data_IF_271096947776
#
_entry.id   IF_271096947776
#
_cell.length_a   1.000
_cell.length_b   1.000
_cell.length_c   1.000
_cell.angle_alpha   90.00
_cell.angle_beta   90.00
_cell.angle_gamma   90.00
#
_symmetry.space_group_name_H-M   'P 1'
#
loop_
_entity.id
_entity.type
_entity.pdbx_description
1 polymer ?
#
# COMPACT_ATOMS: atom_id res chain seq x y z
N UNK A 1 -9.95 -15.85 14.26
CA UNK A 1 -10.41 -15.19 12.62
C UNK A 1 -9.75 -15.64 11.64
N UNK A 2 -9.87 -15.73 10.34
CA UNK A 2 -9.44 -15.86 9.30
C UNK A 2 -8.14 -14.99 9.53
N UNK A 3 -6.79 -15.33 8.90
CA UNK A 3 -5.77 -14.71 8.70
C UNK A 3 -6.02 -14.30 7.54
N UNK A 4 -6.43 -12.42 7.11
CA UNK A 4 -6.06 -12.05 5.83
C UNK A 4 -4.78 -11.95 5.49
N UNK A 5 -4.42 -12.16 4.59
CA UNK A 5 -3.19 -11.73 4.45
C UNK A 5 -2.89 -10.08 4.32
N UNK A 6 -1.79 -9.56 4.86
CA UNK A 6 -1.81 -8.29 5.31
C UNK A 6 -1.43 -7.63 3.86
N UNK A 7 -1.64 -8.11 2.76
CA UNK A 7 -1.79 -7.92 1.47
C UNK A 7 -2.24 -7.78 0.80
N UNK A 8 -3.64 -8.00 1.28
CA UNK A 8 -5.34 -7.97 0.64
C UNK A 8 -5.72 -7.00 0.99
N UNK A 9 -6.68 -5.98 -0.26
CA UNK A 9 -7.55 -5.13 -0.05
C UNK A 9 -8.40 -5.29 1.28
N UNK A 10 -8.48 -4.33 1.82
CA UNK A 10 -9.54 -3.88 3.19
C UNK A 10 -8.49 -4.48 4.15
N UNK A 11 -7.33 -4.95 4.22
CA UNK A 11 -6.54 -5.42 4.90
C UNK A 11 -6.15 -3.98 5.72
N UNK A 12 -6.42 -3.69 6.99
CA UNK A 12 -6.13 -2.41 7.69
C UNK A 12 -5.15 -3.05 9.05
N UNK A 13 -4.46 -2.15 8.92
CA UNK A 13 -2.75 -2.90 10.26
C UNK A 13 -3.87 -1.52 11.49
N UNK A 14 -3.14 -1.59 12.73
CA UNK A 14 -3.38 -1.53 13.94
C UNK A 14 -3.22 0.23 14.12
N UNK A 15 -2.18 0.80 13.17
CA UNK A 15 -1.89 2.14 13.30
C UNK A 15 -3.20 2.52 12.01
N UNK A 16 -3.92 2.34 11.32
CA UNK A 16 -5.02 2.61 10.76
C UNK A 16 -4.78 3.10 8.88
N UNK A 17 -3.70 1.92 8.76
CA UNK A 17 -3.59 1.99 7.26
C UNK A 17 -3.99 0.77 6.81
N UNK A 18 -4.70 1.48 5.64
CA UNK A 18 -5.52 -0.08 4.80
C UNK A 18 -4.96 -0.17 3.38
N UNK A 19 -4.86 -1.09 3.16
CA UNK A 19 -4.76 -2.28 1.99
C UNK A 19 -6.00 -1.48 1.33
N UNK A 20 -5.42 -0.43 0.19
CA UNK A 20 -6.63 -0.31 -1.32
C UNK A 20 -6.52 -1.21 -2.13
N UNK A 21 -5.01 -1.53 -3.15
CA UNK A 21 -4.91 -2.29 -4.09
C UNK A 21 -3.42 -2.85 -3.99
N UNK A 22 -3.27 -3.96 -4.72
CA UNK A 22 -2.26 -4.52 -5.43
C UNK A 22 -1.89 -3.31 -6.56
N UNK A 23 -0.83 -3.34 -6.66
CA UNK A 23 -0.34 -2.17 -7.94
C UNK A 23 0.30 -3.13 -8.99
N UNK A 24 0.85 -4.32 -8.83
CA UNK A 24 1.46 -4.86 -9.70
C UNK A 24 3.08 -4.74 -10.05
N UNK A 25 3.41 -3.69 -9.38
CA UNK A 25 4.77 -3.18 -9.43
C UNK A 25 6.10 -3.29 -8.65
N UNK A 26 7.09 -3.75 -8.74
CA UNK A 26 8.34 -4.01 -7.79
C UNK A 26 8.62 -2.62 -7.01
N UNK A 27 8.79 -3.29 -5.92
CA UNK A 27 9.35 -2.43 -4.72
C UNK A 27 10.76 -2.09 -5.07
N UNK A 28 10.73 -0.39 -5.18
CA UNK A 28 12.19 -0.26 -5.52
C UNK A 28 12.77 0.01 -4.10
N UNK A 29 12.02 -0.25 -2.74
CA UNK A 29 13.29 -0.43 -1.49
C UNK A 29 13.71 -2.08 -0.82
N UNK A 30 12.28 -3.01 -1.65
CA UNK A 30 12.63 -4.49 -1.13
C UNK A 30 12.79 -5.48 -2.45
N UNK A 31 13.69 -5.75 -2.78
CA UNK A 31 13.77 -6.48 -4.27
C UNK A 31 13.00 -7.72 -4.17
N UNK A 32 11.99 -8.34 -5.15
CA UNK A 32 11.22 -9.09 -4.97
C UNK A 32 9.70 -9.28 -4.39
N UNK A 33 9.52 -8.22 -3.86
CA UNK A 33 9.00 -7.30 -3.17
C UNK A 33 7.49 -6.53 -4.28
N UNK A 34 5.94 -6.99 -4.27
CA UNK A 34 5.44 -5.67 -5.37
C UNK A 34 4.99 -4.69 -4.21
N UNK A 35 4.50 -3.52 -4.92
CA UNK A 35 4.65 -1.95 -4.20
C UNK A 35 2.49 -2.18 -4.17
N UNK A 36 2.23 -1.79 -2.49
CA UNK A 36 0.66 -1.97 -2.29
C UNK A 36 -0.13 -0.43 -2.19
N UNK A 37 -0.55 0.07 -2.78
CA UNK A 37 -1.13 1.38 -2.36
C UNK A 37 -2.24 1.29 -0.94
N UNK A 38 -1.40 1.89 -0.23
CA UNK A 38 -1.76 2.15 1.36
C UNK A 38 -2.95 3.31 1.22
N UNK A 39 -3.83 3.57 1.98
CA UNK A 39 -4.63 4.49 2.90
C UNK A 39 -4.75 4.72 4.02
N UNK A 40 -4.27 6.11 4.33
CA UNK A 40 -4.52 6.35 5.96
C UNK A 40 -5.74 6.92 5.80
N UNK A 41 -6.67 6.01 7.01
CA UNK A 41 -8.20 5.83 7.78
C UNK A 41 -8.45 7.59 8.11
N UNK A 42 -7.42 7.89 8.57
CA UNK A 42 -7.26 9.23 9.72
C UNK A 42 -7.74 10.26 8.56
N UNK A 43 -6.34 10.74 7.51
CA UNK A 43 -6.53 11.87 6.94
C UNK A 43 -6.75 11.35 5.28
N UNK A 44 -6.94 10.39 4.69
CA UNK A 44 -6.61 9.89 3.20
C UNK A 44 -5.33 10.11 2.94
N UNK A 45 -4.63 10.11 2.92
CA UNK A 45 -3.15 10.55 2.20
C UNK A 45 -2.80 8.77 1.97
N UNK A 46 -2.65 8.81 0.90
CA UNK A 46 -2.33 7.53 -0.17
C UNK A 46 -0.72 7.59 -0.89
N UNK A 47 -0.16 6.76 -0.23
CA UNK A 47 1.30 6.19 -0.62
C UNK A 47 1.26 4.17 -1.11
N UNK A 48 2.91 4.56 -1.69
CA UNK A 48 3.33 3.00 -1.74
C UNK A 48 3.43 2.53 -0.41
N UNK A 49 3.22 0.88 0.05
CA UNK A 49 4.31 0.18 0.84
C UNK A 49 4.86 -1.05 0.05
N UNK A 50 5.65 -2.00 0.00
CA UNK A 50 5.89 -3.00 0.22
C UNK A 50 5.37 -4.50 0.96
N UNK A 51 4.86 -5.46 0.78
CA UNK A 51 4.26 -6.26 1.92
C UNK A 51 5.05 -7.07 2.87
N UNK A 52 6.12 -6.67 2.75
CA UNK A 52 7.13 -6.94 4.26
C UNK A 52 6.38 -5.69 5.00
N UNK A 53 6.41 -4.58 5.20
CA UNK A 53 6.16 -3.28 5.62
C UNK A 53 4.70 -3.00 6.38
N UNK A 54 3.65 -3.43 5.56
CA UNK A 54 2.45 -3.13 5.53
C UNK A 54 1.52 -3.68 6.90
N UNK A 55 2.16 -4.11 7.60
CA UNK A 55 1.45 -4.68 9.10
C UNK A 55 2.26 -4.00 10.08
N UNK A 56 3.13 -3.24 9.97
CA UNK A 56 3.69 -2.13 10.81
C UNK A 56 3.69 -0.37 10.44
N UNK A 57 3.36 -0.49 9.26
CA UNK A 57 3.56 0.97 8.91
C UNK A 57 2.51 1.69 9.30
N UNK A 58 2.98 3.15 9.63
CA UNK A 58 2.64 4.13 9.93
C UNK A 58 2.17 5.34 8.76
N UNK A 59 0.94 6.14 9.11
CA UNK A 59 0.74 7.22 8.04
C UNK A 59 2.23 8.48 7.97
N UNK A 60 2.78 8.31 6.71
CA UNK A 60 3.84 9.42 6.45
C UNK A 60 3.58 10.53 6.77
N UNK A 61 2.19 11.21 6.28
CA UNK A 61 1.83 12.50 6.93
C UNK A 61 1.44 12.94 8.26
N UNK A 62 1.29 12.43 9.36
CA UNK A 62 0.90 12.93 10.61
C UNK A 62 1.30 11.49 11.81
N UNK A 63 1.70 10.84 11.63
CA UNK A 63 2.56 9.64 12.30
C UNK A 63 3.90 9.06 12.58
N UNK A 64 4.66 10.65 11.92
CA UNK A 64 5.82 10.33 11.92
C UNK A 64 6.40 9.10 11.05
N UNK A 65 5.44 8.39 10.33
CA UNK A 65 5.99 6.98 9.03
C UNK A 65 6.98 7.76 8.52
N UNK A 66 7.78 6.42 7.79
CA UNK A 66 8.66 6.32 6.51
C UNK A 66 7.61 6.60 5.33
N UNK A 67 8.13 7.77 4.30
CA UNK A 67 8.05 8.40 3.02
C UNK A 67 7.58 7.32 2.22
N UNK A 68 6.26 6.77 2.05
CA UNK A 68 6.00 5.95 1.05
C UNK A 68 6.59 5.86 -0.84
N UNK A 69 6.44 4.51 -1.31
CA UNK A 69 7.11 4.42 -2.28
C UNK A 69 6.41 4.85 -3.55
N UNK A 70 6.85 4.91 -4.72
CA UNK A 70 6.38 5.89 -5.66
C UNK A 70 4.97 4.96 -6.14
N UNK A 71 3.95 5.25 -5.96
CA UNK A 71 2.85 4.76 -6.59
C UNK A 71 2.80 4.92 -8.05
N UNK A 72 2.95 4.33 -8.86
CA UNK A 72 3.23 3.99 -10.57
C UNK A 72 1.41 3.81 -10.91
N UNK A 73 0.95 4.80 -11.30
CA UNK A 73 -0.48 3.91 -12.15
C UNK A 73 -0.16 3.35 -13.82
N UNK A 74 -0.73 2.28 -13.52
CA UNK A 74 -0.82 1.93 -15.01
C UNK A 74 -1.20 2.42 -16.22
N UNK A 75 -0.85 2.90 -17.07
CA UNK A 75 -1.17 3.13 -18.63
C UNK A 75 -2.62 2.83 -18.82
N UNK A 76 -3.62 3.97 -19.32
CA UNK A 76 -5.08 3.58 -19.57
C UNK A 76 -5.34 2.26 -20.36
N UNK A 77 -5.73 1.56 -20.61
CA UNK A 77 -5.92 -0.19 -20.78
C UNK A 77 -6.40 0.69 -22.66
N UNK A 78 -5.52 0.28 -23.31
CA UNK A 78 -5.85 1.06 -25.06
C UNK A 78 -6.44 0.39 -25.82
N UNK A 79 -6.97 -0.65 -25.19
CA UNK A 79 -8.01 -1.18 -25.28
C UNK A 79 -9.51 -1.47 -24.58
N UNK A 80 -10.53 -0.97 -25.04
CA UNK A 80 -11.66 -0.88 -24.71
C UNK A 80 -12.37 -2.08 -24.99
N UNK A 81 -13.16 -2.99 -23.71
CA UNK A 81 -14.10 -3.52 -24.28
C UNK A 81 -15.29 -3.49 -25.19
#
# INVERSE_FOLDING_TARGET
>A
MPRHPSTTPGFRNKNGQEVIANTGFPSDSFPGQTIYRMRCVHCHHEYGSNGVDIHSRRCPRHQDGAKGETLREAPPSLFPS
#
